data_IF_989842649229
#
_entry.id   IF_989842649229
#
_cell.length_a   1.000
_cell.length_b   1.000
_cell.length_c   1.000
_cell.angle_alpha   90.00
_cell.angle_beta   90.00
_cell.angle_gamma   90.00
#
_symmetry.space_group_name_H-M   'P 1'
#
loop_
_entity.id
_entity.type
_entity.pdbx_description
1 polymer ?
#
# COMPACT_ATOMS: atom_id res chain seq x y z
N UNK A 1 0.90 -11.55 9.49
CA UNK A 1 1.31 -10.97 10.58
C UNK A 1 2.40 -11.30 11.24
N UNK A 2 3.57 -10.64 11.49
CA UNK A 2 5.11 -11.34 11.97
C UNK A 2 4.75 -11.38 13.74
N UNK A 3 6.04 -12.28 14.06
CA UNK A 3 5.62 -12.38 15.86
C UNK A 3 6.00 -10.68 16.49
N UNK A 4 6.70 -10.14 16.27
CA UNK A 4 7.50 -8.68 15.95
C UNK A 4 6.03 -7.52 16.37
N UNK A 5 5.66 -7.44 15.67
CA UNK A 5 3.97 -6.80 15.33
C UNK A 5 2.82 -7.35 16.55
N UNK A 6 3.14 -9.30 16.59
CA UNK A 6 1.67 -9.50 17.51
C UNK A 6 2.53 -9.55 19.26
N UNK A 7 3.83 -8.81 19.60
CA UNK A 7 4.39 -9.31 20.88
C UNK A 7 3.90 -7.50 20.74
N UNK A 8 3.82 -6.52 19.53
CA UNK A 8 3.83 -5.26 19.95
C UNK A 8 2.08 -5.00 20.31
N UNK A 9 1.11 -6.01 19.45
CA UNK A 9 -0.41 -5.54 19.42
C UNK A 9 -0.76 -6.22 21.24
N UNK A 10 -0.10 -7.20 21.87
CA UNK A 10 0.01 -8.04 22.22
C UNK A 10 0.27 -6.98 24.23
N UNK A 11 1.21 -6.13 23.82
CA UNK A 11 1.76 -5.22 25.30
C UNK A 11 1.22 -4.09 24.75
N UNK A 12 0.65 -3.63 23.56
CA UNK A 12 -0.15 -2.36 23.91
C UNK A 12 -1.57 -2.38 24.38
N UNK A 13 -2.64 -4.20 24.48
CA UNK A 13 -3.63 -4.19 25.03
C UNK A 13 -3.48 -4.12 26.49
N UNK A 14 -2.00 -4.87 26.80
CA UNK A 14 -1.76 -5.18 28.09
C UNK A 14 -1.72 -4.08 28.81
N UNK A 15 -0.98 -3.03 28.25
CA UNK A 15 -0.99 -1.42 28.33
C UNK A 15 -2.13 -1.17 28.96
N UNK A 16 -3.25 -0.84 28.02
CA UNK A 16 -4.11 -0.32 28.02
C UNK A 16 -5.31 -0.92 28.91
N UNK A 17 -4.94 -2.79 29.29
CA UNK A 17 -5.75 -3.05 30.30
C UNK A 17 -5.18 -3.02 32.05
N UNK A 18 -4.07 -2.62 31.84
CA UNK A 18 -3.55 -2.90 32.99
C UNK A 18 -4.04 -1.59 34.57
N UNK A 19 -4.10 -2.43 35.38
CA UNK A 19 -4.90 -1.61 36.57
C UNK A 19 -4.33 -2.09 37.91
N UNK A 20 -4.44 -1.14 38.66
CA UNK A 20 -3.93 -1.52 40.16
C UNK A 20 -3.54 -2.84 40.39
N UNK A 21 -4.89 -3.66 40.50
CA UNK A 21 -4.56 -5.25 40.81
C UNK A 21 -3.91 -6.17 40.08
N UNK A 22 -4.14 -5.55 38.79
CA UNK A 22 -3.82 -6.47 37.35
C UNK A 22 -2.18 -5.23 36.78
N UNK A 23 -1.41 -5.44 37.46
CA UNK A 23 -0.40 -4.36 36.34
C UNK A 23 0.15 -4.84 35.32
N UNK A 24 1.13 -3.77 34.52
CA UNK A 24 1.17 -4.11 33.07
C UNK A 24 2.40 -5.39 32.99
N UNK A 25 2.21 -6.30 32.56
CA UNK A 25 3.97 -7.40 32.73
C UNK A 25 4.21 -7.44 30.82
N UNK A 26 5.26 -6.82 30.60
CA UNK A 26 5.69 -6.84 29.14
C UNK A 26 6.01 -8.41 28.44
N UNK A 27 5.36 -8.54 27.55
CA UNK A 27 5.53 -9.80 26.82
C UNK A 27 6.83 -9.69 26.00
N UNK A 28 7.98 -10.65 26.34
CA UNK A 28 9.13 -10.51 25.27
C UNK A 28 8.61 -11.43 24.42
N UNK A 29 9.37 -11.15 23.37
CA UNK A 29 9.47 -12.14 21.91
C UNK A 29 10.04 -13.37 22.03
N UNK A 30 10.85 -13.52 22.77
CA UNK A 30 11.05 -15.34 23.02
C UNK A 30 10.08 -15.87 24.08
N UNK A 31 9.75 -15.16 24.98
CA UNK A 31 8.41 -15.67 25.52
C UNK A 31 6.86 -15.89 24.59
N UNK A 32 6.49 -15.16 23.60
CA UNK A 32 5.66 -15.44 22.34
C UNK A 32 6.36 -16.33 21.45
N UNK A 33 7.83 -16.64 21.37
CA UNK A 33 8.07 -17.69 20.07
C UNK A 33 8.29 -18.89 21.33
N UNK A 34 8.47 -19.07 22.37
CA UNK A 34 7.98 -20.54 22.93
C UNK A 34 6.23 -20.90 23.05
N UNK A 35 5.99 -19.74 23.41
CA UNK A 35 4.12 -20.22 23.18
C UNK A 35 4.00 -20.42 21.55
N UNK A 36 4.33 -20.36 20.47
CA UNK A 36 4.32 -19.99 19.35
C UNK A 36 4.39 -21.92 19.13
N UNK A 37 5.37 -22.43 19.74
CA UNK A 37 5.99 -24.13 19.89
C UNK A 37 5.23 -24.65 20.45
N UNK A 38 4.27 -24.60 21.41
CA UNK A 38 3.74 -25.21 22.29
C UNK A 38 2.15 -24.78 21.70
N UNK A 39 1.61 -23.70 21.06
CA UNK A 39 0.11 -23.69 20.14
C UNK A 39 0.20 -23.88 19.01
N UNK A 40 1.41 -24.33 18.19
CA UNK A 40 1.10 -24.85 16.57
C UNK A 40 2.00 -26.03 16.81
N UNK A 41 2.40 -26.35 17.52
CA UNK A 41 3.59 -27.88 17.74
C UNK A 41 4.57 -27.64 16.47
N UNK A 42 5.08 -28.94 15.92
CA UNK A 42 5.70 -29.19 14.77
C UNK A 42 5.45 -28.15 13.26
N UNK A 43 3.79 -27.12 13.47
CA UNK A 43 3.61 -26.91 12.22
C UNK A 43 4.29 -25.25 12.45
N UNK A 44 4.77 -24.81 13.51
CA UNK A 44 5.67 -23.68 13.74
C UNK A 44 6.81 -23.34 12.72
N UNK A 45 7.59 -24.74 12.07
CA UNK A 45 8.70 -24.56 11.51
C UNK A 45 8.40 -23.62 10.34
N UNK A 46 6.40 -23.81 9.53
CA UNK A 46 6.32 -23.72 8.49
C UNK A 46 6.23 -21.95 8.30
N UNK A 47 6.68 -21.11 9.73
CA UNK A 47 5.99 -20.20 9.58
C UNK A 47 7.36 -18.84 9.86
N UNK A 48 8.38 -20.36 10.03
CA UNK A 48 10.12 -19.30 10.45
C UNK A 48 10.14 -18.55 9.57
N UNK A 49 10.51 -17.30 9.87
CA UNK A 49 11.21 -16.42 8.82
C UNK A 49 12.67 -15.59 9.80
N UNK A 50 12.95 -14.76 9.08
CA UNK A 50 14.12 -13.71 9.36
C UNK A 50 13.29 -12.14 9.38
N UNK A 51 13.56 -11.62 10.77
CA UNK A 51 13.05 -10.05 10.82
C UNK A 51 14.40 -9.24 11.32
N UNK A 52 14.63 -8.40 9.78
CA UNK A 52 15.71 -7.65 10.25
C UNK A 52 15.10 -6.23 10.59
N UNK A 53 15.80 -5.77 12.02
CA UNK A 53 15.56 -3.95 13.12
C UNK A 53 16.23 -3.17 11.94
N UNK A 54 15.12 -2.07 11.41
CA UNK A 54 15.41 -1.10 10.93
C UNK A 54 16.54 -0.27 11.66
N UNK A 55 16.53 -0.36 12.66
CA UNK A 55 17.42 0.56 13.81
C UNK A 55 19.28 0.15 13.74
N UNK A 56 18.71 -0.60 13.67
CA UNK A 56 20.42 -2.00 14.00
C UNK A 56 20.64 -3.00 12.94
N UNK A 57 19.98 -3.49 12.06
CA UNK A 57 20.52 -4.08 10.83
C UNK A 57 20.43 -5.25 11.36
N UNK A 58 20.50 -5.77 12.80
CA UNK A 58 20.47 -6.95 12.73
C UNK A 58 18.73 -7.81 12.61
N UNK A 59 19.73 -9.18 12.15
CA UNK A 59 18.18 -10.27 11.98
C UNK A 59 17.91 -10.80 13.35
N UNK A 60 17.13 -10.47 13.02
CA UNK A 60 16.29 -12.25 14.22
C UNK A 60 15.27 -12.95 13.99
N UNK A 61 15.69 -14.23 14.60
CA UNK A 61 14.32 -15.74 14.07
C UNK A 61 12.73 -14.56 14.59
N UNK A 62 11.76 -14.95 13.59
CA UNK A 62 10.94 -14.77 13.77
C UNK A 62 9.78 -15.83 13.36
N UNK A 63 8.62 -15.54 13.34
CA UNK A 63 7.30 -16.30 12.41
C UNK A 63 6.47 -14.74 11.77
N UNK A 64 6.62 -15.46 10.79
CA UNK A 64 5.01 -15.20 10.11
C UNK A 64 3.87 -15.95 9.98
N UNK A 65 2.84 -15.29 10.91
CA UNK A 65 1.88 -16.09 11.04
C UNK A 65 0.74 -15.70 10.04
N UNK A 66 -0.19 -16.63 9.32
CA UNK A 66 -1.07 -16.70 8.29
C UNK A 66 -2.20 -16.00 9.43
N UNK A 67 -3.47 -15.63 8.79
CA UNK A 67 -4.57 -15.02 9.43
C UNK A 67 -4.61 -15.89 10.67
N UNK A 68 -5.54 -17.44 10.29
CA UNK A 68 -5.61 -18.47 11.22
C UNK A 68 -4.76 -18.72 12.21
N UNK A 69 -3.57 -18.74 12.32
CA UNK A 69 -2.53 -19.03 13.46
C UNK A 69 -2.28 -18.03 14.09
N UNK A 70 -2.34 -16.71 13.57
CA UNK A 70 -2.65 -15.24 14.28
C UNK A 70 -3.45 -15.27 15.02
N UNK A 71 -4.77 -15.46 15.04
CA UNK A 71 -5.74 -15.27 15.26
C UNK A 71 -5.89 -17.29 16.50
N UNK A 72 -4.78 -18.06 16.29
CA UNK A 72 -4.64 -18.49 17.40
C UNK A 72 -3.87 -18.32 18.57
N UNK A 73 -2.89 -17.95 18.11
CA UNK A 73 -2.34 -17.05 19.16
C UNK A 73 -2.76 -16.29 20.16
N UNK A 74 -3.60 -15.49 18.96
CA UNK A 74 -4.48 -14.17 20.21
C UNK A 74 -5.41 -14.75 21.38
N UNK A 75 -6.08 -16.06 21.08
CA UNK A 75 -6.99 -16.95 21.81
C UNK A 75 -6.82 -17.68 22.72
N UNK A 76 -5.20 -17.23 22.95
CA UNK A 76 -5.03 -18.17 24.27
C UNK A 76 -4.72 -16.73 25.22
N UNK A 77 -4.94 -15.39 24.96
CA UNK A 77 -4.69 -14.96 25.95
C UNK A 77 -5.77 -13.98 25.86
N UNK A 78 -6.75 -13.70 25.37
CA UNK A 78 -8.19 -13.38 25.15
C UNK A 78 -8.92 -12.72 23.91
N UNK A 79 -10.48 -12.60 24.07
CA UNK A 79 -11.25 -12.95 22.83
C UNK A 79 -11.43 -11.77 22.28
N UNK A 80 -11.34 -10.47 22.99
CA UNK A 80 -10.70 -8.90 22.59
C UNK A 80 -9.54 -8.52 21.79
N UNK A 81 -8.32 -9.32 22.03
CA UNK A 81 -7.48 -9.21 21.84
C UNK A 81 -7.66 -10.06 20.07
N UNK A 82 -7.94 -11.02 20.12
CA UNK A 82 -8.53 -12.14 18.95
C UNK A 82 -9.15 -11.17 17.95
N UNK A 83 -10.44 -10.63 18.59
CA UNK A 83 -11.27 -9.68 17.66
C UNK A 83 -10.06 -8.76 16.62
N UNK A 84 -9.56 -7.91 17.67
CA UNK A 84 -8.39 -6.95 17.29
C UNK A 84 -7.31 -7.46 15.85
N UNK A 85 -6.77 -8.79 15.95
CA UNK A 85 -5.57 -9.04 15.89
C UNK A 85 -6.76 -9.60 14.28
N UNK A 86 -7.67 -10.22 14.15
CA UNK A 86 -8.08 -10.54 12.85
C UNK A 86 -8.68 -9.43 12.45
N UNK A 87 -8.85 -7.88 13.18
CA UNK A 87 -9.21 -6.65 11.96
C UNK A 87 -7.85 -6.25 11.05
N UNK A 88 -6.89 -6.16 11.59
CA UNK A 88 -5.89 -6.17 11.57
C UNK A 88 -5.46 -7.51 10.04
N UNK A 89 -6.04 -8.40 10.41
CA UNK A 89 -4.86 -9.48 9.55
C UNK A 89 -6.16 -9.11 8.15
N UNK A 90 -7.56 -8.39 8.37
CA UNK A 90 -8.27 -8.29 7.27
C UNK A 90 -7.95 -7.16 6.40
N UNK A 91 -7.41 -6.56 7.40
CA UNK A 91 -6.84 -4.72 6.71
C UNK A 91 -5.64 -5.31 5.81
N UNK A 92 -4.31 -5.62 6.27
CA UNK A 92 -3.47 -6.81 5.45
C UNK A 92 -3.42 -7.31 4.81
N UNK A 93 -4.66 -8.00 3.96
CA UNK A 93 -4.41 -8.94 3.30
C UNK A 93 -5.37 -8.30 2.51
N UNK A 94 -6.39 -6.70 2.68
CA UNK A 94 -6.79 -5.79 1.79
C UNK A 94 -5.78 -5.20 1.22
N UNK A 95 -4.95 -4.45 2.05
CA UNK A 95 -3.98 -4.08 1.49
C UNK A 95 -2.47 -4.54 0.42
N UNK A 96 -2.45 -6.11 0.64
CA UNK A 96 -1.78 -7.32 0.11
C UNK A 96 -2.11 -7.19 -1.45
N UNK A 97 -3.60 -7.08 -1.17
CA UNK A 97 -4.77 -7.47 -2.46
C UNK A 97 -4.33 -5.90 -3.40
N UNK A 98 -4.31 -5.07 -2.59
CA UNK A 98 -3.95 -3.27 -3.68
C UNK A 98 -2.28 -3.32 -4.05
N UNK A 99 -1.66 -4.07 -3.85
CA UNK A 99 -0.66 -3.94 -4.47
C UNK A 99 -0.10 -5.15 -4.95
N UNK A 100 -1.25 -6.63 -5.45
CA UNK A 100 -1.03 -6.96 -6.81
C UNK A 100 -1.01 -6.15 -8.19
N UNK A 101 -0.88 -6.86 -8.94
CA UNK A 101 -1.06 -5.96 -10.25
C UNK A 101 -2.41 -5.85 -10.41
N UNK A 102 -2.80 -4.80 -11.22
CA UNK A 102 -4.38 -4.65 -11.35
C UNK A 102 -4.52 -5.42 -13.05
N UNK A 103 -5.88 -5.83 -13.42
CA UNK A 103 -6.66 -6.12 -14.88
C UNK A 103 -6.49 -5.24 -15.37
N UNK A 104 -7.02 -5.60 -16.51
CA UNK A 104 -7.60 -4.63 -17.58
C UNK A 104 -8.77 -4.00 -17.11
N UNK A 105 -9.55 -4.75 -16.76
CA UNK A 105 -10.51 -4.10 -16.22
C UNK A 105 -10.49 -3.03 -15.18
N UNK A 106 -9.47 -3.64 -13.86
CA UNK A 106 -9.65 -2.87 -12.97
C UNK A 106 -8.72 -1.33 -13.72
N UNK A 107 -8.33 -1.47 -14.71
CA UNK A 107 -7.41 0.15 -15.11
C UNK A 107 -8.55 0.60 -16.29
N UNK A 108 -9.99 -0.11 -16.77
CA UNK A 108 -10.67 0.41 -18.11
C UNK A 108 -11.39 1.79 -17.10
N UNK A 109 -11.69 2.51 -16.09
CA UNK A 109 -11.75 4.08 -15.99
C UNK A 109 -10.74 4.92 -16.12
N UNK A 110 -9.17 4.65 -15.76
CA UNK A 110 -8.37 5.32 -16.48
C UNK A 110 -8.18 5.15 -18.01
N UNK A 111 -8.46 4.34 -18.65
CA UNK A 111 -8.79 3.92 -20.18
C UNK A 111 -9.58 5.10 -20.88
N UNK A 112 -10.99 5.12 -20.07
CA UNK A 112 -11.88 5.51 -19.96
C UNK A 112 -11.76 7.25 -20.32
N UNK A 113 -10.95 7.79 -18.91
CA UNK A 113 -10.26 9.08 -19.18
C UNK A 113 -9.50 9.47 -20.01
N UNK A 114 -8.57 8.64 -20.28
CA UNK A 114 -7.54 9.12 -21.22
C UNK A 114 -9.05 9.50 -22.81
N UNK A 115 -9.39 8.65 -23.32
CA UNK A 115 -10.42 8.76 -24.10
C UNK A 115 -11.30 10.18 -23.98
N UNK A 116 -11.49 10.28 -22.91
CA UNK A 116 -12.24 11.45 -22.66
C UNK A 116 -11.27 12.81 -23.15
N UNK A 117 -10.03 12.82 -22.28
CA UNK A 117 -9.25 13.65 -22.69
C UNK A 117 -8.66 13.85 -23.85
N UNK A 118 -8.67 12.85 -24.79
CA UNK A 118 -8.51 12.99 -26.10
C UNK A 118 -9.75 13.91 -26.75
N UNK A 119 -10.92 13.21 -26.01
CA UNK A 119 -11.93 14.10 -27.09
C UNK A 119 -12.60 15.31 -26.61
N UNK A 120 -11.90 15.79 -25.40
CA UNK A 120 -12.30 17.26 -25.05
C UNK A 120 -11.47 18.26 -24.94
N UNK A 121 -10.09 17.90 -24.89
CA UNK A 121 -8.94 18.55 -24.86
C UNK A 121 -7.87 18.70 -26.33
N UNK A 122 -8.15 17.56 -27.06
CA UNK A 122 -7.70 17.49 -28.23
C UNK A 122 -6.40 17.10 -28.35
N UNK A 123 -5.82 16.46 -27.02
CA UNK A 123 -4.73 15.64 -26.47
C UNK A 123 -4.30 14.72 -27.57
N UNK A 124 -2.77 14.31 -27.87
CA UNK A 124 -3.03 12.90 -28.35
C UNK A 124 -2.83 11.82 -27.34
N UNK A 125 -3.35 10.85 -27.87
CA UNK A 125 -4.03 9.12 -26.85
C UNK A 125 -2.72 8.97 -26.32
N UNK A 126 -1.69 9.35 -27.01
CA UNK A 126 -0.01 8.64 -26.50
C UNK A 126 -0.19 9.57 -25.03
N UNK A 127 -0.11 11.30 -25.22
CA UNK A 127 0.19 12.30 -23.81
C UNK A 127 -1.29 12.12 -22.81
N UNK A 128 -2.53 11.91 -23.13
CA UNK A 128 -3.33 10.95 -22.34
C UNK A 128 -2.83 9.75 -21.29
N UNK A 129 -2.32 8.79 -22.17
CA UNK A 129 -1.99 7.59 -21.73
C UNK A 129 -0.25 7.94 -20.68
N UNK A 130 0.21 8.54 -21.16
CA UNK A 130 1.30 9.12 -20.39
C UNK A 130 0.92 9.56 -18.72
N UNK A 131 0.56 10.84 -18.96
CA UNK A 131 -0.17 11.55 -17.95
C UNK A 131 -0.73 10.55 -16.77
N UNK A 132 -1.58 9.60 -17.14
CA UNK A 132 -2.61 8.74 -16.39
C UNK A 132 -1.07 7.38 -15.54
N UNK A 133 -0.61 7.29 -16.50
CA UNK A 133 1.11 6.31 -15.94
C UNK A 133 1.59 7.10 -14.77
N UNK A 134 1.94 8.81 -15.46
CA UNK A 134 2.58 9.61 -14.56
C UNK A 134 1.73 9.45 -13.19
N UNK A 135 0.48 10.00 -13.36
CA UNK A 135 -0.09 9.83 -11.61
C UNK A 135 -0.78 9.07 -11.24
N UNK A 136 -0.17 7.75 -11.62
CA UNK A 136 -0.21 6.56 -11.09
C UNK A 136 1.11 5.74 -10.72
N UNK A 137 2.00 6.77 -10.48
CA UNK A 137 3.56 6.98 -10.52
C UNK A 137 4.31 5.10 -10.81
N UNK A 138 3.44 4.69 -12.59
CA UNK A 138 3.50 3.87 -12.33
C UNK A 138 4.49 3.88 -14.37
N UNK A 139 5.94 3.13 -15.10
CA UNK A 139 6.53 3.28 -16.07
C UNK A 139 5.38 2.95 -17.08
N UNK A 140 4.08 1.94 -17.26
CA UNK A 140 3.79 1.19 -18.19
C UNK A 140 2.61 0.92 -17.52
N UNK A 141 1.30 1.51 -18.13
CA UNK A 141 0.06 0.95 -17.88
C UNK A 141 -0.58 -0.64 -17.74
N UNK A 142 0.26 -1.45 -18.11
CA UNK A 142 0.25 -2.80 -17.42
C UNK A 142 0.84 -3.45 -16.50
N UNK A 143 1.34 -2.21 -15.74
CA UNK A 143 2.28 -2.32 -14.39
C UNK A 143 2.22 -2.21 -13.24
N UNK A 144 0.78 -1.36 -13.74
CA UNK A 144 -0.26 -0.63 -12.64
C UNK A 144 -0.66 -1.60 -11.67
N UNK A 145 -0.34 -1.34 -10.26
CA UNK A 145 -0.86 -2.41 -8.76
C UNK A 145 -2.55 -1.39 -9.20
N UNK A 146 -3.56 -2.59 -8.14
CA UNK A 146 -4.63 -1.70 -8.22
C UNK A 146 -4.64 -0.52 -7.39
N UNK A 147 -3.53 0.06 -6.02
CA UNK A 147 -3.26 0.76 -5.57
C UNK A 147 -3.34 1.90 -6.16
N UNK A 148 -2.35 1.69 -6.94
CA UNK A 148 -1.59 2.92 -8.18
C UNK A 148 -2.95 3.38 -8.71
N UNK A 149 -4.02 2.23 -9.49
CA UNK A 149 -4.92 2.78 -10.22
C UNK A 149 -6.21 3.58 -9.57
N UNK A 150 -6.30 2.78 -8.42
CA UNK A 150 -7.50 3.58 -7.06
C UNK A 150 -6.67 5.00 -6.85
N UNK A 151 -5.59 5.32 -6.62
CA UNK A 151 -4.62 6.58 -6.09
C UNK A 151 -4.66 7.51 -7.38
N UNK A 152 -5.10 6.95 -8.34
CA UNK A 152 -4.66 7.91 -9.98
C UNK A 152 -5.94 8.39 -9.95
N UNK A 153 -6.99 7.38 -10.39
CA UNK A 153 -8.18 8.05 -10.66
C UNK A 153 -8.68 8.70 -10.67
N UNK A 154 -8.84 9.20 -9.27
CA UNK A 154 -9.74 10.97 -9.41
C UNK A 154 -9.13 12.00 -9.81
N UNK A 155 -7.51 12.02 -9.63
CA UNK A 155 -6.88 13.49 -10.47
C UNK A 155 -7.09 13.08 -11.83
N UNK A 156 -7.14 11.70 -13.03
CA UNK A 156 -7.20 11.40 -13.89
C UNK A 156 -8.65 11.69 -14.57
N UNK A 157 -9.61 11.43 -13.47
CA UNK A 157 -11.15 11.94 -13.94
C UNK A 157 -11.20 13.23 -14.20
N UNK A 158 -10.77 14.27 -12.93
CA UNK A 158 -10.56 15.82 -13.22
C UNK A 158 -10.02 16.56 -13.96
N UNK A 159 -8.65 15.61 -14.52
CA UNK A 159 -8.03 15.83 -16.13
C UNK A 159 -8.80 15.86 -16.96
N UNK A 160 -10.14 14.85 -17.20
CA UNK A 160 -10.07 14.45 -18.21
C UNK A 160 -11.85 15.18 -18.50
N UNK A 161 -12.91 15.98 -17.19
CA UNK A 161 -13.64 16.90 -17.07
C UNK A 161 -13.66 18.09 -17.06
N UNK A 162 -11.94 18.60 -16.74
CA UNK A 162 -11.91 20.03 -17.07
C UNK A 162 -11.81 20.33 -15.74
N UNK A 163 -12.04 19.84 -14.55
CA UNK A 163 -12.24 20.31 -13.32
C UNK A 163 -10.79 19.98 -12.18
N UNK A 164 -9.73 19.63 -13.29
CA UNK A 164 -8.35 19.89 -12.33
C UNK A 164 -7.71 20.60 -12.02
N UNK A 165 -6.95 20.51 -10.18
CA UNK A 165 -6.71 21.19 -9.32
C UNK A 165 -5.51 21.53 -10.06
N UNK A 166 -4.65 23.00 -9.08
CA UNK A 166 -3.33 22.96 -9.55
C UNK A 166 -2.72 22.03 -9.24
N UNK A 167 -3.05 20.98 -7.65
CA UNK A 167 -2.29 20.29 -7.03
C UNK A 167 -2.74 18.78 -7.76
N UNK A 168 -3.51 18.95 -8.81
CA UNK A 168 -3.41 17.73 -9.98
C UNK A 168 -2.07 17.70 -10.61
N UNK A 169 -2.15 19.11 -10.81
CA UNK A 169 -1.11 19.24 -12.27
C UNK A 169 0.35 19.45 -11.79
N UNK A 170 0.54 19.86 -10.50
CA UNK A 170 1.76 19.62 -9.22
C UNK A 170 2.13 18.16 -9.31
N UNK A 171 1.26 17.71 -9.20
CA UNK A 171 1.44 16.40 -8.16
C UNK A 171 1.86 15.23 -9.58
N UNK A 172 1.38 16.04 -11.38
CA UNK A 172 1.63 15.20 -12.34
C UNK A 172 2.91 15.68 -12.69
N UNK A 173 3.68 17.02 -12.67
CA UNK A 173 4.63 17.69 -12.91
C UNK A 173 6.04 16.86 -12.00
N UNK A 174 5.59 16.30 -10.92
CA UNK A 174 6.52 15.44 -9.76
C UNK A 174 6.69 14.33 -10.32
N UNK A 175 5.67 13.91 -10.56
CA UNK A 175 5.61 12.40 -10.84
C UNK A 175 6.27 12.34 -12.36
N UNK A 176 6.09 13.38 -13.67
CA UNK A 176 6.97 13.11 -14.57
C UNK A 176 8.49 13.46 -14.47
N UNK A 177 8.72 14.58 -13.79
CA UNK A 177 10.46 14.79 -13.19
C UNK A 177 10.70 13.31 -12.73
N UNK A 178 9.82 12.97 -11.96
CA UNK A 178 10.64 11.73 -11.01
C UNK A 178 11.05 10.13 -12.62
N UNK A 179 10.01 10.64 -13.33
CA UNK A 179 10.38 9.78 -14.02
C UNK A 179 11.16 9.88 -15.41
N UNK A 180 11.79 11.00 -15.86
CA UNK A 180 11.99 11.70 -17.07
C UNK A 180 13.38 12.61 -16.82
N UNK A 181 13.35 13.08 -15.31
CA UNK A 181 14.54 13.98 -15.31
C UNK A 181 13.83 15.22 -15.41
N UNK A 182 15.26 16.11 -15.07
CA UNK A 182 14.50 17.80 -15.65
C UNK A 182 14.15 18.10 -16.43
N UNK A 183 13.14 19.55 -16.73
CA UNK A 183 12.75 19.90 -18.09
C UNK A 183 13.17 19.91 -19.36
N UNK A 184 14.40 19.64 -19.34
CA UNK A 184 15.41 19.69 -21.00
C UNK A 184 15.42 18.34 -21.06
N UNK A 185 14.86 17.62 -20.64
CA UNK A 185 14.78 16.27 -21.11
C UNK A 185 13.26 16.03 -21.50
N UNK A 186 11.99 16.37 -20.67
CA UNK A 186 10.89 16.32 -21.18
C UNK A 186 10.27 17.01 -22.31
N UNK A 187 10.67 18.39 -22.85
CA UNK A 187 10.78 19.12 -24.37
C UNK A 187 11.09 18.00 -25.38
N UNK A 188 12.32 17.11 -25.29
CA UNK A 188 12.61 16.48 -26.03
C UNK A 188 11.44 15.02 -26.70
N UNK A 189 10.44 14.94 -25.18
CA UNK A 189 10.00 13.84 -25.36
C UNK A 189 8.00 14.30 -25.16
N UNK A 190 7.92 15.78 -25.03
CA UNK A 190 6.77 15.62 -25.09
C UNK A 190 6.94 17.60 -25.41
N UNK A 191 5.93 17.66 -26.70
CA UNK A 191 5.26 19.01 -27.00
C UNK A 191 4.54 19.53 -26.25
N UNK A 192 4.72 20.01 -25.39
CA UNK A 192 4.02 21.20 -23.83
C UNK A 192 3.13 21.77 -24.07
N UNK A 193 3.38 22.46 -26.09
CA UNK A 193 2.38 23.52 -26.48
C UNK A 193 1.00 23.55 -26.92
N UNK A 194 0.52 21.48 -26.39
CA UNK A 194 -0.61 21.26 -26.84
C UNK A 194 -1.93 21.36 -25.62
N UNK A 195 -1.05 21.49 -23.93
CA UNK A 195 -1.63 21.20 -23.17
C UNK A 195 -1.92 22.55 -22.68
N UNK A 196 -1.29 24.07 -22.86
CA UNK A 196 -1.19 25.01 -22.20
C UNK A 196 -2.15 25.98 -23.32
N UNK A 197 -2.35 25.70 -24.57
CA UNK A 197 -2.46 26.82 -25.55
C UNK A 197 -3.92 26.72 -25.58
N UNK A 198 -4.67 26.24 -25.43
CA UNK A 198 -6.33 26.74 -25.64
C UNK A 198 -7.10 27.42 -24.46
N UNK A 199 -6.29 28.15 -23.83
CA UNK A 199 -7.12 29.59 -22.98
C UNK A 199 -7.19 30.66 -24.46
N UNK A 200 -8.32 30.75 -25.05
CA UNK A 200 -8.58 31.75 -25.79
C UNK A 200 -10.34 31.38 -26.40
#
# INVERSE_FOLDING_TARGET
>A
MSSMEMVEFINADRKARATAEKPYVELRHESLMTKARKVLGEGVQKFLGTYQHPQNGQTYDCCYFPKREACLMAMSYSYELQARVWDRMVELEAELALQQLSTYRDRLPLHQAALEMVGRHGILFSTAHTANNALAGSKHYNEMTKSQVVKALPAAQRLASGTATPEDFALLEDRTRERFGEPAQLEMAFDRTSLITKRS
#
